data_IF_510093189893
#
_entry.id   IF_510093189893
#
_cell.length_a   1.000
_cell.length_b   1.000
_cell.length_c   1.000
_cell.angle_alpha   90.00
_cell.angle_beta   90.00
_cell.angle_gamma   90.00
#
_symmetry.space_group_name_H-M   'P 1'
#
loop_
_entity.id
_entity.type
_entity.pdbx_description
1 polymer ?
#
# COMPACT_ATOMS: atom_id res chain seq x y z
N UNK A 1 -9.50 0.13 -14.11
CA UNK A 1 -9.90 -0.10 -15.23
C UNK A 1 -11.37 -1.29 -15.52
N UNK A 2 -11.12 -2.34 -14.27
CA UNK A 2 -11.38 -3.80 -13.95
C UNK A 2 -13.06 -3.12 -12.90
N UNK A 3 -13.18 -2.17 -12.58
CA UNK A 3 -14.76 -1.76 -12.40
C UNK A 3 -15.50 -1.12 -13.42
N UNK A 4 -14.36 -1.07 -14.57
CA UNK A 4 -15.45 0.21 -15.82
C UNK A 4 -15.23 1.68 -15.30
N UNK A 5 -15.16 2.23 -14.52
CA UNK A 5 -14.86 3.75 -14.33
C UNK A 5 -13.93 4.47 -15.15
N UNK A 6 -12.96 3.57 -15.37
CA UNK A 6 -11.89 4.13 -16.60
C UNK A 6 -11.72 3.25 -17.87
N UNK A 7 -12.00 4.20 -18.86
CA UNK A 7 -11.60 3.27 -20.07
C UNK A 7 -10.58 4.14 -20.64
N UNK A 8 -10.08 3.18 -21.50
CA UNK A 8 -9.22 3.82 -22.53
C UNK A 8 -9.07 2.95 -24.10
N UNK A 9 -9.08 3.95 -24.97
CA UNK A 9 -8.83 3.26 -26.40
C UNK A 9 -6.85 3.93 -26.63
N UNK A 10 -6.21 3.08 -27.74
CA UNK A 10 -5.00 3.33 -27.45
C UNK A 10 -4.96 3.48 -29.06
N UNK A 11 -3.95 4.75 -29.64
CA UNK A 11 -3.71 5.18 -30.92
C UNK A 11 -2.39 4.96 -31.38
N UNK A 12 -2.07 3.87 -32.16
CA UNK A 12 -0.44 3.83 -32.24
C UNK A 12 0.32 4.01 -33.64
N UNK A 13 1.50 4.67 -34.04
CA UNK A 13 1.56 4.80 -35.09
C UNK A 13 2.99 4.50 -35.06
N UNK A 14 3.97 4.15 -35.88
CA UNK A 14 5.57 4.17 -35.62
C UNK A 14 6.11 5.11 -36.85
N UNK A 15 7.29 5.92 -36.95
CA UNK A 15 7.93 6.34 -37.67
C UNK A 15 9.46 5.78 -37.77
N UNK A 16 10.61 5.97 -38.82
CA UNK A 16 11.83 5.75 -39.00
C UNK A 16 12.36 7.53 -37.61
N UNK A 17 13.23 7.06 -37.08
CA UNK A 17 14.00 8.30 -36.55
C UNK A 17 14.82 9.06 -37.67
N UNK A 18 14.61 10.48 -37.11
CA UNK A 18 14.64 11.49 -37.64
C UNK A 18 13.75 11.95 -38.76
N UNK A 19 12.47 10.91 -39.51
CA UNK A 19 11.62 11.34 -39.93
C UNK A 19 10.67 12.54 -39.01
N UNK A 20 10.16 13.46 -39.56
CA UNK A 20 9.24 14.55 -39.78
C UNK A 20 7.38 13.60 -39.83
N UNK A 21 7.33 13.13 -40.63
CA UNK A 21 6.05 12.26 -40.60
C UNK A 21 5.12 11.16 -40.00
N UNK A 22 4.36 11.02 -39.84
CA UNK A 22 3.96 10.28 -39.19
C UNK A 22 3.51 8.92 -39.79
N UNK A 23 3.58 7.45 -39.88
CA UNK A 23 2.64 6.81 -40.68
C UNK A 23 1.21 6.71 -40.60
N UNK A 24 0.29 6.02 -40.94
CA UNK A 24 -0.73 5.72 -40.36
C UNK A 24 -0.86 4.86 -39.38
N UNK A 25 -1.76 6.03 -38.34
CA UNK A 25 -2.18 5.22 -36.94
C UNK A 25 -3.36 4.12 -37.05
N UNK A 26 -3.28 3.09 -36.30
CA UNK A 26 -4.05 2.23 -35.79
C UNK A 26 -4.64 2.45 -34.45
N UNK A 27 -5.89 1.89 -34.44
CA UNK A 27 -6.88 2.41 -32.87
C UNK A 27 -6.90 1.33 -32.62
N UNK A 28 -6.78 1.07 -30.79
CA UNK A 28 -6.93 -0.71 -30.01
C UNK A 28 -7.84 0.09 -29.64
N UNK A 29 -9.25 -0.91 -29.17
CA UNK A 29 -10.63 -0.31 -28.34
C UNK A 29 -10.77 -2.14 -27.34
N UNK A 30 -11.30 -1.87 -26.76
CA UNK A 30 -11.68 -2.90 -25.78
C UNK A 30 -10.64 -3.52 -24.80
N UNK A 31 -9.76 -2.36 -24.39
CA UNK A 31 -8.60 -2.90 -23.05
C UNK A 31 -8.91 -2.43 -22.03
N UNK A 32 -9.07 -3.62 -20.89
CA UNK A 32 -9.86 -3.10 -19.90
C UNK A 32 -8.52 -3.36 -18.33
N UNK A 33 -7.32 -3.35 -18.80
CA UNK A 33 -6.08 -3.24 -17.65
C UNK A 33 -4.81 -2.39 -18.44
N UNK A 34 -4.37 -1.86 -17.34
CA UNK A 34 -3.27 -0.96 -17.52
C UNK A 34 -1.84 -1.76 -18.56
N UNK A 35 -2.15 -2.96 -17.96
CA UNK A 35 -1.22 -4.09 -18.44
C UNK A 35 -1.30 -4.53 -20.16
N UNK A 36 -2.78 -4.80 -20.01
CA UNK A 36 -3.37 -5.31 -21.52
C UNK A 36 -3.46 -3.87 -22.48
N UNK A 37 -3.34 -2.45 -21.95
CA UNK A 37 -2.84 -1.48 -22.80
C UNK A 37 -1.34 -1.34 -23.26
N UNK A 38 -0.47 -1.80 -22.31
CA UNK A 38 0.78 -1.86 -22.61
C UNK A 38 1.04 -2.97 -23.25
N UNK A 39 0.91 -4.26 -23.11
CA UNK A 39 0.98 -5.34 -24.36
C UNK A 39 -0.10 -5.16 -25.64
N UNK A 40 -1.09 -4.38 -25.69
CA UNK A 40 -1.44 -4.32 -27.05
C UNK A 40 -1.11 -3.48 -28.14
N UNK A 41 -0.11 -1.90 -27.27
CA UNK A 41 0.45 -1.03 -27.90
C UNK A 41 1.58 -1.46 -28.57
N UNK A 42 2.72 -2.76 -27.42
CA UNK A 42 3.80 -3.71 -28.11
C UNK A 42 3.54 -4.45 -29.30
N UNK A 43 2.65 -5.30 -29.01
CA UNK A 43 2.48 -5.92 -30.45
C UNK A 43 1.58 -5.44 -31.47
N UNK A 44 0.92 -4.27 -31.63
CA UNK A 44 0.99 -3.70 -32.70
C UNK A 44 2.36 -2.43 -33.20
N UNK A 45 2.91 -2.27 -32.25
CA UNK A 45 4.38 -1.91 -33.12
C UNK A 45 4.94 -2.77 -33.67
N UNK A 46 4.98 -4.06 -33.02
CA UNK A 46 5.61 -4.84 -33.89
C UNK A 46 4.92 -5.80 -35.09
N UNK A 47 3.94 -5.27 -35.24
CA UNK A 47 2.82 -5.38 -36.37
C UNK A 47 3.12 -4.18 -37.28
N UNK A 48 3.34 -3.50 -36.94
CA UNK A 48 3.66 -1.94 -37.64
C UNK A 48 5.06 -2.11 -38.13
N UNK A 49 5.82 -2.47 -38.03
CA UNK A 49 7.30 -2.75 -37.77
C UNK A 49 7.71 -3.87 -39.30
N UNK A 50 6.82 -4.65 -38.79
CA UNK A 50 6.94 -6.03 -39.75
C UNK A 50 6.64 -5.89 -41.44
N UNK A 51 5.31 -4.75 -41.24
CA UNK A 51 4.53 -4.12 -42.53
C UNK A 51 5.53 -3.05 -43.37
N UNK A 52 6.12 -2.26 -42.41
CA UNK A 52 6.85 -1.48 -42.73
C UNK A 52 8.22 -1.86 -43.18
N UNK A 53 8.72 -2.66 -42.73
CA UNK A 53 10.22 -3.39 -43.29
C UNK A 53 10.42 -4.25 -44.41
N UNK A 54 8.28 -4.64 -44.51
CA UNK A 54 8.25 -5.50 -45.96
C UNK A 54 7.79 -4.51 -46.84
N UNK A 55 8.26 -3.25 -46.56
CA UNK A 55 7.75 -2.02 -48.13
C UNK A 55 5.84 -1.64 -48.36
N UNK A 56 5.24 -2.77 -46.82
CA UNK A 56 4.00 -2.22 -47.64
C UNK A 56 3.65 -1.31 -46.74
N UNK A 57 2.54 -0.57 -47.23
CA UNK A 57 1.84 0.90 -46.30
C UNK A 57 0.88 0.25 -45.63
N UNK A 58 1.31 0.80 -43.88
CA UNK A 58 0.42 0.55 -42.75
C UNK A 58 -1.08 1.32 -43.02
N UNK A 59 -1.70 0.33 -42.97
CA UNK A 59 -3.45 0.98 -43.18
C UNK A 59 -3.91 1.43 -41.58
N UNK A 60 -4.82 2.49 -41.78
CA UNK A 60 -6.04 2.78 -40.96
C UNK A 60 -6.73 1.22 -40.35
N UNK A 61 -6.36 0.63 -39.03
CA UNK A 61 -7.28 -0.09 -38.26
C UNK A 61 -7.87 -0.07 -37.43
N UNK A 62 -9.40 -0.66 -37.03
CA UNK A 62 -9.23 -0.81 -35.57
C UNK A 62 -9.33 -1.81 -35.21
N UNK A 63 -8.56 -2.18 -34.38
CA UNK A 63 -8.43 -3.43 -33.76
C UNK A 63 -9.06 -3.64 -32.41
N UNK A 64 -9.62 -4.63 -31.91
CA UNK A 64 -9.78 -5.25 -30.87
C UNK A 64 -8.66 -5.62 -30.00
N UNK A 65 -8.26 -5.88 -28.87
CA UNK A 65 -7.89 -6.31 -28.08
C UNK A 65 -8.49 -7.86 -27.50
N UNK A 66 -7.95 -8.79 -27.63
CA UNK A 66 -8.65 -10.24 -27.35
C UNK A 66 -7.75 -11.05 -26.16
N UNK A 67 -8.00 -10.72 -25.04
CA UNK A 67 -7.72 -10.97 -23.64
C UNK A 67 -7.09 -12.57 -23.26
N UNK A 68 -7.91 -13.14 -24.23
CA UNK A 68 -7.54 -14.97 -23.85
C UNK A 68 -6.88 -15.50 -24.59
N UNK A 69 -6.56 -14.67 -25.93
CA UNK A 69 -5.62 -14.84 -27.02
C UNK A 69 -3.91 -14.41 -26.42
N UNK A 70 -4.57 -13.01 -25.67
CA UNK A 70 -3.59 -12.04 -25.82
C UNK A 70 -3.12 -11.36 -27.11
N UNK A 71 -4.55 -11.16 -28.26
CA UNK A 71 -3.69 -10.90 -29.51
C UNK A 71 -4.42 -9.70 -30.14
N UNK A 72 -4.18 -9.37 -30.95
CA UNK A 72 -4.75 -8.36 -32.19
C UNK A 72 -5.69 -8.61 -32.84
N UNK A 73 -6.90 -8.82 -33.09
CA UNK A 73 -7.98 -8.58 -33.78
C UNK A 73 -8.50 -7.55 -34.68
N UNK A 74 -8.16 -7.50 -36.19
CA UNK A 74 -8.61 -6.54 -37.13
C UNK A 74 -10.33 -6.51 -36.81
N UNK A 75 -11.32 -5.49 -36.26
CA UNK A 75 -12.46 -5.54 -36.92
C UNK A 75 -12.94 -4.85 -37.91
N UNK A 76 -12.51 -4.11 -38.19
CA UNK A 76 -12.76 -3.34 -39.36
C UNK A 76 -11.53 -2.47 -39.88
N UNK A 77 -11.49 -2.43 -41.03
CA UNK A 77 -10.81 -1.79 -41.96
C UNK A 77 -11.08 -0.20 -42.00
N UNK A 78 -11.07 0.88 -41.51
CA UNK A 78 -11.59 2.46 -41.82
C UNK A 78 -11.71 2.83 -43.05
N UNK A 79 -12.32 2.16 -44.39
CA UNK A 79 -12.25 2.64 -45.65
C UNK A 79 -13.13 4.18 -45.77
N UNK A 80 -13.34 4.93 -44.81
CA UNK A 80 -13.92 6.57 -44.64
C UNK A 80 -13.82 6.48 -43.42
N UNK A 81 -13.59 8.05 -42.49
CA UNK A 81 -13.98 8.61 -41.08
C UNK A 81 -15.02 8.90 -41.58
N UNK A 82 -15.92 8.38 -40.05
CA UNK A 82 -17.44 8.46 -40.08
C UNK A 82 -17.58 10.19 -39.82
N UNK A 83 -18.56 10.83 -40.27
CA UNK A 83 -19.22 12.14 -40.65
C UNK A 83 -20.19 11.82 -39.36
N UNK A 84 -19.61 12.94 -38.38
CA UNK A 84 -20.30 12.82 -36.75
C UNK A 84 -21.72 13.92 -37.52
N UNK A 85 -21.41 14.89 -38.49
CA UNK A 85 -22.23 15.64 -38.68
C UNK A 85 -21.83 16.88 -37.09
N UNK A 86 -20.49 17.21 -36.46
CA UNK A 86 -21.05 17.80 -35.36
C UNK A 86 -21.57 19.05 -35.47
N UNK A 87 -22.64 19.30 -34.70
CA UNK A 87 -23.32 20.73 -34.68
C UNK A 87 -23.25 21.04 -33.13
N UNK A 88 -23.96 22.73 -33.39
CA UNK A 88 -23.67 23.74 -31.76
C UNK A 88 -24.93 23.19 -31.31
N UNK A 89 -25.46 22.10 -30.00
CA UNK A 89 -26.46 22.03 -29.06
C UNK A 89 -27.59 23.02 -28.88
N UNK A 90 -28.57 23.43 -29.40
CA UNK A 90 -29.20 24.67 -29.65
C UNK A 90 -30.11 23.98 -28.12
N UNK A 91 -30.43 23.18 -27.42
CA UNK A 91 -31.09 23.06 -26.22
C UNK A 91 -30.23 23.55 -24.75
N UNK A 92 -28.92 23.65 -25.22
CA UNK A 92 -27.94 23.65 -24.36
C UNK A 92 -27.34 24.76 -24.60
N UNK A 93 -27.56 25.93 -23.59
CA UNK A 93 -27.13 26.95 -23.28
C UNK A 93 -25.15 27.70 -23.16
N UNK A 94 -24.37 27.81 -23.55
CA UNK A 94 -23.09 27.91 -23.56
C UNK A 94 -23.11 28.48 -21.85
N UNK A 95 -22.11 27.30 -21.40
CA UNK A 95 -21.74 27.30 -20.05
C UNK A 95 -20.48 28.49 -20.03
N UNK A 96 -20.75 29.45 -18.97
CA UNK A 96 -19.93 30.51 -18.77
C UNK A 96 -19.05 30.72 -17.69
N UNK A 97 -17.92 29.86 -17.79
CA UNK A 97 -17.01 29.86 -16.23
C UNK A 97 -16.10 31.53 -15.94
N UNK A 98 -16.76 31.95 -15.16
CA UNK A 98 -16.16 33.29 -14.24
C UNK A 98 -15.17 32.98 -13.55
N UNK A 99 -14.26 33.82 -13.39
CA UNK A 99 -12.83 33.94 -12.37
C UNK A 99 -13.73 33.45 -11.12
N UNK A 100 -14.27 33.83 -10.50
CA UNK A 100 -14.70 33.94 -9.12
C UNK A 100 -15.39 32.26 -8.94
N UNK A 101 -16.00 31.65 -9.85
CA UNK A 101 -16.58 30.33 -9.79
C UNK A 101 -14.95 29.56 -10.15
N UNK A 102 -14.24 29.82 -10.89
CA UNK A 102 -12.89 29.15 -11.12
C UNK A 102 -11.99 29.11 -9.99
N UNK A 103 -11.83 29.96 -9.20
CA UNK A 103 -11.50 30.39 -7.63
C UNK A 103 -12.29 29.57 -6.82
N UNK A 104 -13.09 29.60 -7.05
CA UNK A 104 -13.97 28.64 -5.83
C UNK A 104 -13.83 27.16 -5.99
N UNK A 105 -14.05 26.46 -7.07
CA UNK A 105 -13.21 25.33 -7.34
C UNK A 105 -12.11 25.20 -7.00
N UNK A 106 -11.47 25.73 -7.42
CA UNK A 106 -9.38 25.62 -6.93
C UNK A 106 -9.59 25.79 -5.78
N UNK A 107 -9.97 26.28 -5.08
CA UNK A 107 -9.88 26.59 -3.52
C UNK A 107 -10.44 25.15 -2.67
N UNK A 108 -11.03 24.14 -2.76
CA UNK A 108 -10.99 22.92 -2.70
C UNK A 108 -10.32 21.89 -3.27
N UNK A 109 -9.60 22.35 -4.04
CA UNK A 109 -8.90 21.34 -5.11
C UNK A 109 -7.66 20.56 -4.17
N UNK A 110 -7.65 19.33 -4.10
CA UNK A 110 -6.50 18.57 -3.49
C UNK A 110 -5.33 18.69 -3.74
N UNK A 111 -4.51 18.79 -3.20
CA UNK A 111 -3.09 18.55 -3.23
C UNK A 111 -2.59 17.43 -4.56
N UNK A 112 -1.98 17.28 -5.50
CA UNK A 112 -1.92 16.35 -6.88
C UNK A 112 -0.61 15.09 -5.88
N UNK A 113 -1.21 14.03 -6.40
CA UNK A 113 0.08 12.76 -5.90
C UNK A 113 1.26 12.98 -5.75
N UNK A 114 1.77 13.12 -7.18
CA UNK A 114 3.04 13.82 -6.90
C UNK A 114 3.75 15.02 -6.56
N UNK A 115 3.01 16.10 -5.65
CA UNK A 115 3.40 17.49 -5.18
C UNK A 115 3.37 16.70 -3.56
N UNK A 116 2.15 16.52 -3.12
CA UNK A 116 2.35 15.18 -2.11
C UNK A 116 3.39 14.37 -2.09
N UNK A 117 3.91 13.48 -2.56
CA UNK A 117 4.41 12.48 -2.15
C UNK A 117 5.99 13.22 -2.42
N UNK A 118 6.33 14.21 -3.08
CA UNK A 118 7.55 15.16 -2.77
C UNK A 118 7.50 16.03 -1.69
N UNK A 119 6.35 16.41 -1.03
CA UNK A 119 6.46 16.81 0.38
C UNK A 119 6.64 15.86 1.35
N UNK A 120 6.18 14.91 1.40
CA UNK A 120 6.37 13.92 2.07
C UNK A 120 8.04 13.01 2.29
N UNK A 121 8.29 13.40 0.89
CA UNK A 121 9.80 12.91 0.81
C UNK A 121 11.35 14.34 2.02
N UNK A 122 10.28 15.49 1.11
CA UNK A 122 10.90 16.77 1.78
C UNK A 122 10.82 17.21 3.05
N UNK A 123 10.20 16.91 3.65
CA UNK A 123 9.33 17.35 4.89
C UNK A 123 8.77 16.64 6.11
N UNK A 124 8.52 15.34 5.49
CA UNK A 124 8.25 13.98 6.03
C UNK A 124 9.70 13.25 6.52
N UNK A 125 10.89 13.54 5.88
CA UNK A 125 12.35 13.24 5.31
C UNK A 125 12.18 11.42 5.03
N UNK A 126 11.00 10.99 4.54
CA UNK A 126 10.54 9.58 4.07
C UNK A 126 11.53 9.16 3.36
N UNK A 127 11.67 8.00 2.56
CA UNK A 127 12.47 7.71 1.70
C UNK A 127 11.41 7.47 0.52
N UNK A 128 11.76 7.86 -0.81
CA UNK A 128 11.35 7.66 -1.69
C UNK A 128 10.32 6.17 -2.12
N UNK A 129 10.66 5.39 -1.81
CA UNK A 129 9.68 3.97 -1.80
C UNK A 129 8.44 4.08 -0.59
N UNK A 130 8.57 4.86 0.72
CA UNK A 130 7.87 4.78 1.18
C UNK A 130 6.76 6.12 0.84
N UNK A 131 6.99 6.94 0.29
CA UNK A 131 6.28 7.78 -0.21
C UNK A 131 5.65 7.35 -0.91
N UNK A 132 6.11 7.19 -1.96
CA UNK A 132 5.02 6.76 -2.89
C UNK A 132 3.89 5.67 -2.95
N UNK A 133 4.30 4.81 -1.78
CA UNK A 133 3.68 3.92 -1.53
C UNK A 133 2.36 5.09 -0.66
N UNK A 134 2.55 5.44 0.31
CA UNK A 134 1.74 6.51 1.04
C UNK A 134 0.74 7.24 0.18
N UNK A 135 0.98 7.82 -1.18
CA UNK A 135 0.71 8.49 -1.89
C UNK A 135 -0.40 8.12 -3.03
N UNK A 136 -0.41 6.43 -3.29
CA UNK A 136 -0.80 5.55 -4.33
C UNK A 136 -2.56 6.28 -4.04
N UNK A 137 -2.93 6.32 -2.65
CA UNK A 137 -4.26 6.75 -2.43
C UNK A 137 -4.15 7.73 -1.69
N UNK A 138 -5.14 8.23 -1.80
CA UNK A 138 -5.40 9.68 -1.63
C UNK A 138 -6.42 9.51 0.60
N UNK A 139 -7.04 8.54 0.82
CA UNK A 139 -7.19 7.81 1.83
C UNK A 139 -6.32 8.00 2.71
N UNK A 140 -5.33 6.67 2.17
CA UNK A 140 -4.04 6.80 2.98
C UNK A 140 -3.48 7.50 2.99
N UNK A 141 -2.99 8.50 2.25
CA UNK A 141 -1.95 9.94 2.56
C UNK A 141 -2.83 10.70 3.35
N UNK A 142 -4.21 10.80 3.74
CA UNK A 142 -4.76 11.63 5.00
C UNK A 142 -4.48 10.82 6.05
N UNK A 143 -4.72 9.67 6.05
CA UNK A 143 -4.60 8.75 7.07
C UNK A 143 -3.49 9.01 8.16
N UNK A 144 -1.99 8.91 7.27
CA UNK A 144 -0.78 9.51 7.35
C UNK A 144 -0.32 10.32 7.92
N UNK A 145 -1.00 11.75 7.13
CA UNK A 145 -1.13 13.16 8.02
C UNK A 145 -1.75 13.32 9.28
N UNK A 146 -2.95 12.53 9.32
CA UNK A 146 -4.13 12.59 10.47
C UNK A 146 -2.88 11.76 11.98
N UNK A 147 -2.48 10.91 11.43
CA UNK A 147 -1.82 10.28 12.41
C UNK A 147 -0.78 11.16 13.05
N UNK A 148 0.58 11.52 11.88
CA UNK A 148 1.30 12.18 12.45
C UNK A 148 1.16 13.60 13.56
N UNK A 149 -0.18 14.53 13.00
CA UNK A 149 -1.08 15.64 13.67
C UNK A 149 -1.34 14.60 15.01
N UNK A 150 -1.86 13.89 15.71
CA UNK A 150 -2.47 13.11 16.50
C UNK A 150 -0.97 12.80 17.66
N UNK A 151 -0.11 12.22 17.15
CA UNK A 151 1.14 11.81 17.62
C UNK A 151 1.44 12.77 18.56
N UNK A 152 1.65 14.10 17.96
CA UNK A 152 2.29 15.01 18.26
C UNK A 152 3.88 15.36 18.79
N UNK A 153 4.47 15.49 17.59
CA UNK A 153 6.02 15.00 17.45
C UNK A 153 6.66 14.15 17.56
N UNK A 154 5.82 13.18 17.10
CA UNK A 154 6.84 12.22 16.97
C UNK A 154 7.22 11.28 15.23
N UNK A 155 8.18 10.47 15.21
CA UNK A 155 9.03 10.35 14.59
C UNK A 155 7.92 9.75 13.08
N UNK A 156 8.03 10.46 12.08
CA UNK A 156 7.27 10.49 10.95
C UNK A 156 7.18 8.87 9.93
N UNK A 157 8.92 9.03 10.12
CA UNK A 157 9.40 7.64 9.61
C UNK A 157 8.91 6.09 10.67
N UNK A 158 8.72 6.47 11.80
CA UNK A 158 8.09 4.92 12.65
C UNK A 158 6.46 5.16 11.88
N UNK A 159 5.66 6.33 11.99
CA UNK A 159 4.29 5.96 11.59
C UNK A 159 4.38 5.37 10.55
N UNK A 160 5.37 5.83 9.06
CA UNK A 160 5.86 4.93 7.77
C UNK A 160 5.29 3.56 7.93
N UNK A 161 6.37 3.36 8.66
CA UNK A 161 6.84 1.67 9.15
C UNK A 161 5.52 1.07 9.08
N UNK A 162 4.66 1.38 10.53
CA UNK A 162 3.15 0.99 11.54
C UNK A 162 2.32 0.77 9.73
N UNK A 163 2.26 1.94 9.26
CA UNK A 163 1.44 1.93 8.30
C UNK A 163 1.56 1.33 6.99
N UNK A 164 2.44 0.90 6.48
CA UNK A 164 3.35 0.03 5.23
C UNK A 164 3.80 -1.50 5.42
N UNK A 165 3.38 -1.80 7.18
CA UNK A 165 3.80 -3.02 7.04
C UNK A 165 2.72 -3.88 8.02
N UNK A 166 1.78 -3.32 8.59
CA UNK A 166 0.71 -3.74 9.65
C UNK A 166 -0.52 -3.26 9.45
N UNK A 167 -0.81 -1.73 8.83
CA UNK A 167 -2.41 -1.24 8.44
C UNK A 167 -1.97 -1.88 7.35
N UNK A 168 -1.56 -1.84 5.81
CA UNK A 168 -1.62 -2.25 4.95
C UNK A 168 -2.02 -3.87 4.91
N UNK A 169 -1.85 -4.48 5.54
CA UNK A 169 -1.86 -5.98 5.66
C UNK A 169 -3.09 -5.86 6.25
N UNK A 170 -3.98 -5.14 7.32
CA UNK A 170 -5.55 -4.82 7.37
C UNK A 170 -6.27 -4.67 6.60
N UNK A 171 -5.97 -3.68 6.05
CA UNK A 171 -6.41 -3.17 4.38
C UNK A 171 -6.69 -4.40 3.21
N UNK A 172 -5.23 -5.00 3.07
CA UNK A 172 -5.44 -5.83 2.07
C UNK A 172 -5.89 -6.99 2.36
N UNK A 173 -6.17 -7.47 4.03
CA UNK A 173 -6.62 -8.55 4.33
C UNK A 173 -8.86 -8.44 4.56
N UNK A 174 -8.57 -7.10 5.03
CA UNK A 174 -10.37 -6.93 4.65
C UNK A 174 -10.91 -6.27 3.35
N UNK A 175 -10.15 -6.22 2.27
CA UNK A 175 -10.38 -5.57 1.14
C UNK A 175 -11.06 -4.31 1.44
N UNK A 176 -10.66 -4.03 2.17
CA UNK A 176 -11.00 -1.82 2.66
C UNK A 176 -10.04 -0.78 2.42
N UNK A 177 -10.34 0.35 2.38
CA UNK A 177 -9.77 1.42 1.95
C UNK A 177 -9.40 1.93 3.57
N UNK A 178 -8.33 2.89 3.43
CA UNK A 178 -8.17 3.82 4.75
C UNK A 178 -9.53 4.15 5.39
N UNK A 179 -10.13 5.10 4.45
CA UNK A 179 -11.14 5.74 5.46
C UNK A 179 -12.65 4.80 5.86
N UNK A 180 -12.36 3.43 5.45
CA UNK A 180 -13.26 2.50 5.67
C UNK A 180 -12.87 1.72 7.33
N UNK A 181 -11.85 2.17 7.56
CA UNK A 181 -10.93 1.44 8.54
C UNK A 181 -11.63 2.26 10.02
N UNK A 182 -11.87 1.10 11.34
CA UNK A 182 -12.62 1.34 12.45
C UNK A 182 -11.34 1.66 13.42
N UNK A 183 -10.17 1.50 12.55
CA UNK A 183 -8.74 2.06 13.62
C UNK A 183 -8.82 3.19 13.34
N UNK A 184 -9.30 4.44 14.21
CA UNK A 184 -8.82 5.44 13.42
C UNK A 184 -7.35 6.18 13.23
N UNK A 185 -7.00 6.93 12.68
CA UNK A 185 -5.54 7.70 13.17
C UNK A 185 -5.34 8.33 14.54
N UNK A 186 -5.94 8.74 15.20
CA UNK A 186 -6.13 8.85 16.40
C UNK A 186 -5.55 8.02 17.32
N UNK A 187 -6.08 6.69 17.03
CA UNK A 187 -6.13 5.14 17.65
C UNK A 187 -4.72 4.83 17.69
N UNK A 188 -4.37 4.91 15.94
CA UNK A 188 -2.59 4.64 15.73
C UNK A 188 -1.95 5.45 16.50
N UNK A 189 -2.11 6.49 16.62
CA UNK A 189 -1.50 7.43 17.06
C UNK A 189 -0.72 7.12 18.51
N UNK A 190 -1.95 6.97 19.06
CA UNK A 190 -2.39 6.16 20.39
C UNK A 190 -1.41 4.90 20.66
N UNK A 191 -1.65 4.01 20.14
CA UNK A 191 -0.66 2.07 20.31
C UNK A 191 0.39 2.99 19.86
N UNK A 192 0.94 3.83 18.66
CA UNK A 192 2.40 3.92 18.56
C UNK A 192 3.17 4.69 19.98
N UNK A 193 2.26 5.83 20.55
CA UNK A 193 2.55 6.13 21.57
C UNK A 193 2.78 4.96 23.10
N UNK A 194 1.43 4.28 23.06
CA UNK A 194 2.08 3.47 23.94
C UNK A 194 3.36 2.31 23.97
N UNK A 195 3.82 2.12 23.00
CA UNK A 195 5.08 1.27 22.38
C UNK A 195 6.19 1.76 23.01
N UNK A 196 6.26 3.29 22.84
CA UNK A 196 7.49 4.41 23.18
C UNK A 196 7.38 4.78 24.15
N UNK A 197 6.55 4.53 24.87
CA UNK A 197 6.43 4.74 26.52
C UNK A 197 6.72 3.32 27.12
N UNK A 198 6.84 2.66 26.07
CA UNK A 198 6.63 0.90 27.21
C UNK A 198 5.46 0.76 27.40
N UNK A 199 4.63 0.61 27.87
CA UNK A 199 3.42 0.50 28.45
C UNK A 199 2.99 -0.97 27.81
N UNK A 200 3.23 -0.87 26.42
CA UNK A 200 3.20 -2.25 25.64
C UNK A 200 4.07 -2.26 25.01
N UNK A 201 4.37 -3.80 24.52
CA UNK A 201 5.35 -4.15 23.54
C UNK A 201 5.26 -4.24 22.14
N UNK A 202 6.30 -3.99 20.99
CA UNK A 202 5.89 -4.22 19.89
C UNK A 202 4.48 -5.17 19.67
N UNK A 203 4.54 -6.60 20.04
CA UNK A 203 4.25 -7.57 19.77
C UNK A 203 2.20 -6.92 20.09
N UNK A 204 2.58 -6.59 21.41
CA UNK A 204 1.41 -6.36 21.94
C UNK A 204 0.36 -5.27 20.85
N UNK A 205 1.41 -4.10 20.43
CA UNK A 205 0.62 -2.80 19.91
C UNK A 205 0.27 -3.59 18.29
N UNK A 206 1.15 -4.14 18.10
CA UNK A 206 0.57 -5.00 16.51
C UNK A 206 -0.70 -5.62 16.91
N UNK A 207 -1.19 -6.22 17.87
CA UNK A 207 -2.07 -6.82 18.03
C UNK A 207 -3.29 -6.11 18.32
N UNK A 208 -3.10 -5.00 18.90
CA UNK A 208 -4.32 -4.56 19.26
C UNK A 208 -5.23 -3.72 18.15
N UNK A 209 -4.24 -3.22 16.92
CA UNK A 209 -4.77 -2.92 15.55
C UNK A 209 -5.63 -3.96 14.86
N UNK A 210 -5.82 -5.08 14.90
CA UNK A 210 -6.75 -6.16 14.30
C UNK A 210 -7.94 -5.97 15.25
N UNK A 211 -7.70 -6.05 16.82
CA UNK A 211 -8.52 -5.84 17.96
C UNK A 211 -9.48 -4.34 17.68
N UNK A 212 -8.63 -3.35 17.63
CA UNK A 212 -9.75 -2.33 17.45
C UNK A 212 -10.01 -2.13 15.94
N UNK A 213 -9.41 -2.63 14.82
CA UNK A 213 -10.59 -2.92 13.48
C UNK A 213 -11.95 -2.95 13.43
N UNK A 214 -11.47 -4.23 14.69
CA UNK A 214 -12.80 -4.83 14.63
C UNK A 214 -14.17 -4.28 15.38
N UNK A 215 -13.74 -4.10 17.29
CA UNK A 215 -14.46 -3.20 17.91
C UNK A 215 -14.76 -2.45 18.08
N UNK A 216 -13.84 -1.22 17.29
CA UNK A 216 -13.77 0.17 17.61
C UNK A 216 -13.47 0.88 18.37
N UNK A 217 -13.06 -0.31 19.70
CA UNK A 217 -12.75 0.43 21.15
C UNK A 217 -11.44 1.23 21.26
N UNK A 218 -11.36 2.15 21.55
CA UNK A 218 -9.74 2.75 22.63
C UNK A 218 -9.06 1.80 22.54
N UNK A 219 -7.70 1.87 22.18
CA UNK A 219 -6.35 1.15 22.85
C UNK A 219 -5.97 1.16 24.45
N UNK A 220 -6.62 2.16 24.82
CA UNK A 220 -6.20 1.97 26.61
C UNK A 220 -7.12 1.37 27.09
N UNK A 221 -8.32 1.16 26.71
CA UNK A 221 -9.61 0.44 27.03
C UNK A 221 -9.12 -0.94 26.84
N UNK A 222 -8.68 -1.15 26.00
CA UNK A 222 -8.31 -2.91 25.83
C UNK A 222 -7.29 -3.19 26.41
N UNK A 223 -6.33 -2.87 26.57
CA UNK A 223 -4.93 -2.54 27.39
C UNK A 223 -5.10 -3.03 28.98
N UNK A 224 -5.97 -2.12 29.49
CA UNK A 224 -6.53 -2.19 31.15
C UNK A 224 -7.57 -3.03 30.94
N UNK A 225 -8.50 -3.57 29.86
CA UNK A 225 -9.69 -4.76 30.04
C UNK A 225 -8.76 -5.72 30.44
N UNK A 226 -7.78 -6.41 29.07
CA UNK A 226 -7.21 -7.36 29.05
C UNK A 226 -5.68 -7.36 29.98
N UNK A 227 -5.64 -6.32 30.60
CA UNK A 227 -3.84 -6.56 31.43
C UNK A 227 -3.09 -6.57 30.35
N UNK A 228 -2.96 -6.31 29.18
CA UNK A 228 -2.30 -6.29 28.27
C UNK A 228 -0.96 -5.33 28.26
N UNK A 229 -0.40 -4.73 29.55
CA UNK A 229 0.48 -3.78 29.86
C UNK A 229 1.88 -4.90 30.17
N UNK A 230 3.08 -4.81 29.70
CA UNK A 230 4.29 -4.75 29.22
C UNK A 230 4.95 -5.24 31.14
N UNK A 231 5.20 -6.67 31.39
CA UNK A 231 5.38 -7.05 32.37
C UNK A 231 7.28 -6.72 32.37
N UNK A 232 7.30 -5.91 33.40
CA UNK A 232 8.93 -5.48 33.44
C UNK A 232 9.80 -5.83 34.56
N UNK A 233 8.52 -6.39 35.50
CA UNK A 233 9.07 -6.70 36.93
C UNK A 233 10.35 -8.11 36.55
N UNK A 234 11.32 -7.80 37.33
CA UNK A 234 12.73 -8.81 36.81
C UNK A 234 11.97 -10.04 37.93
N UNK A 235 11.88 -10.00 38.89
CA UNK A 235 11.51 -11.07 39.57
C UNK A 235 10.07 -12.20 39.10
N UNK A 236 9.47 -11.33 38.75
CA UNK A 236 8.73 -11.87 38.06
C UNK A 236 8.60 -12.91 36.69
N UNK A 237 9.49 -12.32 35.96
CA UNK A 237 9.91 -13.06 34.57
C UNK A 237 11.17 -14.14 35.20
N UNK A 238 11.54 -13.93 36.45
CA UNK A 238 12.56 -15.01 36.86
C UNK A 238 12.19 -16.17 37.11
N UNK A 239 11.26 -15.65 37.87
CA UNK A 239 10.38 -16.97 38.81
C UNK A 239 9.49 -17.96 38.01
N UNK A 240 9.22 -17.21 36.44
CA UNK A 240 8.79 -17.79 35.18
C UNK A 240 9.82 -19.02 34.50
N UNK A 241 10.70 -18.01 34.54
CA UNK A 241 12.46 -18.79 33.86
C UNK A 241 12.66 -19.87 34.69
N UNK A 242 12.80 -19.31 36.08
CA UNK A 242 13.38 -20.88 36.42
C UNK A 242 12.18 -21.99 36.76
N UNK A 243 11.08 -21.52 36.84
CA UNK A 243 10.41 -22.36 36.12
C UNK A 243 10.22 -23.25 34.76
N UNK A 244 10.73 -22.76 33.84
CA UNK A 244 10.70 -23.28 32.44
C UNK A 244 12.04 -24.38 32.30
N UNK A 245 13.44 -23.83 32.85
CA UNK A 245 14.54 -24.20 33.21
C UNK A 245 14.06 -25.58 34.24
N UNK A 246 13.99 -25.56 35.15
CA UNK A 246 13.28 -27.09 35.89
C UNK A 246 12.17 -28.00 35.43
N UNK A 247 11.51 -27.27 34.79
CA UNK A 247 10.45 -28.20 33.82
C UNK A 247 11.14 -28.96 32.87
N UNK A 248 12.33 -28.35 31.87
CA UNK A 248 13.01 -29.17 30.61
C UNK A 248 14.22 -29.27 30.47
N UNK A 249 14.91 -30.24 31.37
CA UNK A 249 15.93 -30.31 31.66
C UNK A 249 16.88 -31.11 30.77
N UNK A 250 16.42 -31.93 29.59
CA UNK A 250 16.86 -32.26 28.28
C UNK A 250 17.19 -30.71 27.72
N UNK A 251 16.43 -29.77 27.80
CA UNK A 251 16.90 -28.47 26.98
C UNK A 251 18.01 -27.78 27.56
N UNK A 252 17.99 -28.03 28.57
CA UNK A 252 18.85 -27.01 29.25
C UNK A 252 20.15 -27.88 28.90
N UNK A 253 20.44 -29.25 28.95
CA UNK A 253 21.55 -29.99 28.72
C UNK A 253 21.93 -29.84 27.57
N UNK A 254 21.51 -30.27 26.37
CA UNK A 254 21.64 -29.67 24.84
C UNK A 254 22.30 -27.95 24.87
N UNK A 255 21.46 -27.28 25.95
CA UNK A 255 22.01 -25.82 25.45
C UNK A 255 23.24 -25.87 25.79
N UNK A 256 24.02 -26.00 26.93
CA UNK A 256 25.19 -26.35 27.46
C UNK A 256 25.89 -27.24 27.08
N UNK A 257 25.61 -27.92 26.30
CA UNK A 257 26.28 -28.95 25.09
C UNK A 257 26.38 -27.83 23.40
N UNK A 258 26.20 -26.94 24.14
CA UNK A 258 26.95 -25.71 22.92
C UNK A 258 25.39 -25.67 21.65
N UNK A 259 24.38 -26.19 21.91
CA UNK A 259 23.45 -25.71 20.82
C UNK A 259 22.41 -24.50 21.33
N UNK A 260 23.70 -23.35 21.12
CA UNK A 260 22.93 -22.00 21.60
C UNK A 260 21.57 -21.67 20.90
N UNK A 261 21.52 -21.85 19.57
CA UNK A 261 19.92 -21.87 19.08
C UNK A 261 18.57 -21.88 20.40
N UNK A 262 19.00 -23.07 21.13
CA UNK A 262 17.92 -23.09 21.97
C UNK A 262 17.38 -22.00 23.02
N UNK A 263 18.50 -20.59 22.69
CA UNK A 263 17.46 -19.84 23.78
C UNK A 263 16.28 -19.14 23.22
N UNK A 264 16.54 -19.19 21.80
CA UNK A 264 15.12 -18.89 20.61
C UNK A 264 13.98 -19.41 21.37
N UNK A 265 14.00 -20.69 21.66
CA UNK A 265 13.02 -22.01 22.16
C UNK A 265 12.40 -21.36 23.55
N UNK A 266 13.57 -21.11 24.68
CA UNK A 266 13.43 -21.10 26.21
C UNK A 266 12.73 -19.70 26.00
N UNK A 267 12.86 -18.55 25.55
CA UNK A 267 12.66 -17.29 25.14
C UNK A 267 11.26 -17.37 24.71
N UNK A 268 11.05 -17.96 23.46
CA UNK A 268 9.81 -18.57 23.42
C UNK A 268 8.46 -19.10 23.85
N UNK A 269 9.14 -19.79 24.95
CA UNK A 269 8.22 -20.87 25.97
C UNK A 269 7.93 -20.16 27.28
N UNK A 270 8.75 -18.78 27.56
CA UNK A 270 8.31 -17.83 28.22
C UNK A 270 7.37 -16.81 28.52
N UNK A 271 7.67 -16.31 27.07
CA UNK A 271 6.63 -15.58 26.14
C UNK A 271 5.07 -15.99 26.02
N UNK A 272 5.40 -17.25 25.69
CA UNK A 272 4.35 -17.73 25.62
C UNK A 272 3.12 -18.04 27.23
N UNK A 273 3.84 -18.69 27.88
CA UNK A 273 3.42 -18.86 29.44
C UNK A 273 3.04 -17.09 30.24
N UNK A 274 4.07 -16.12 29.67
CA UNK A 274 3.23 -14.71 30.05
C UNK A 274 2.26 -14.19 29.40
N UNK A 275 1.98 -14.70 28.22
CA UNK A 275 0.83 -14.65 27.44
C UNK A 275 1.54 -12.66 26.33
N UNK A 276 2.58 -13.41 26.20
CA UNK A 276 3.76 -12.15 24.80
C UNK A 276 3.39 -10.66 25.76
N UNK A 277 3.41 -10.82 27.10
CA UNK A 277 3.63 -9.79 28.23
C UNK A 277 4.88 -9.04 28.30
N UNK A 278 5.97 -10.31 28.53
CA UNK A 278 7.70 -10.07 29.19
C UNK A 278 8.30 -9.13 28.42
N UNK A 279 9.54 -8.76 28.66
CA UNK A 279 10.82 -7.80 27.88
C UNK A 279 11.35 -8.79 27.13
N UNK A 280 11.30 -8.86 26.07
CA UNK A 280 11.75 -10.03 24.87
C UNK A 280 13.44 -10.13 25.88
N UNK A 281 14.20 -8.42 26.01
CA UNK A 281 15.60 -8.68 25.84
C UNK A 281 15.87 -8.80 27.55
N UNK A 282 15.01 -8.45 28.86
CA UNK A 282 15.39 -8.94 29.67
C UNK A 282 15.30 -10.20 30.07
N UNK A 283 14.13 -11.00 29.45
CA UNK A 283 13.74 -12.65 29.40
C UNK A 283 15.07 -12.79 28.75
N UNK A 284 15.14 -12.35 27.80
CA UNK A 284 16.81 -13.13 27.49
C UNK A 284 18.35 -13.15 28.70
N UNK A 285 18.61 -12.16 28.68
CA UNK A 285 19.61 -11.72 30.23
C UNK A 285 19.12 -12.59 30.91
N UNK A 286 18.10 -13.10 31.44
CA UNK A 286 17.82 -13.84 32.62
C UNK A 286 17.60 -14.95 32.69
N UNK A 287 17.96 -15.86 31.01
CA UNK A 287 18.08 -16.89 30.65
C UNK A 287 19.57 -17.57 30.47
N UNK A 288 20.25 -16.22 29.74
CA UNK A 288 21.56 -16.61 30.04
C UNK A 288 22.21 -16.48 31.23
N UNK A 289 21.64 -15.52 31.71
CA UNK A 289 22.00 -16.11 33.77
C UNK A 289 21.88 -17.73 34.43
N UNK A 290 20.46 -18.12 33.90
CA UNK A 290 20.12 -19.47 34.54
C UNK A 290 20.82 -20.60 33.54
N UNK A 291 21.28 -20.44 32.28
CA UNK A 291 20.93 -21.98 31.74
C UNK A 291 23.27 -21.47 31.30
#
# INVERSE_FOLDING_TARGET
MEKAHLRCDANVSIRPVGAEYLNTKTEIKNVNSIEAVRTAIEKEVVRQKKEYDAGRKIQSWTLEWDEDSQSLKKMRSKETEADYRYFREPDLLPVYLTEEWKAEILADFPELPLARRTRFITDYGLPEYDADILTSERSLSDYFERVITSYQGGDPKRVSNWLLNDVMRLLNDGGLTAAELKLTPAYLAEIIKMVDDGIVNTNTGKSLLEKINRTGQSPREIVEAEGLAKVSDDSAIRAVAESIVAENPKEVESYRSGKVGLMGWFVGQLMRKMGGKADATLTRAIFEELL
#
